data_IF_170908973449
#
_entry.id   IF_170908973449
#
_cell.length_a   1.000
_cell.length_b   1.000
_cell.length_c   1.000
_cell.angle_alpha   90.00
_cell.angle_beta   90.00
_cell.angle_gamma   90.00
#
_symmetry.space_group_name_H-M   'P 1'
#
loop_
_entity.id
_entity.type
_entity.pdbx_description
1 polymer ?
#
# COMPACT_ATOMS: atom_id res chain seq x y z
N UNK A 1 1.18 -22.72 -20.17
CA UNK A 1 2.08 -23.27 -20.57
C UNK A 1 2.82 -23.93 -19.26
N UNK A 2 2.70 -24.69 -19.17
CA UNK A 2 2.82 -26.02 -18.02
C UNK A 2 4.04 -26.05 -18.13
N UNK A 3 5.47 -25.84 -16.97
CA UNK A 3 6.81 -26.19 -16.93
C UNK A 3 7.20 -26.17 -17.88
N UNK A 4 8.13 -24.38 -18.12
CA UNK A 4 9.55 -23.87 -18.51
C UNK A 4 10.31 -25.03 -17.99
N UNK A 5 10.99 -26.16 -18.38
CA UNK A 5 11.75 -26.48 -18.12
C UNK A 5 13.22 -25.94 -17.49
N UNK A 6 13.44 -26.22 -16.00
CA UNK A 6 14.21 -26.12 -15.68
C UNK A 6 15.83 -26.42 -16.41
N UNK A 7 15.96 -25.19 -17.52
CA UNK A 7 17.45 -25.44 -18.32
C UNK A 7 18.68 -25.14 -17.06
N UNK A 8 19.13 -26.44 -17.15
CA UNK A 8 20.69 -26.34 -16.39
C UNK A 8 21.22 -26.55 -18.04
N UNK A 9 22.24 -25.37 -17.84
CA UNK A 9 23.53 -25.13 -18.79
C UNK A 9 23.87 -26.24 -18.12
N UNK A 10 25.52 -26.90 -18.89
CA UNK A 10 26.18 -28.36 -18.56
C UNK A 10 27.15 -27.63 -17.37
N UNK A 11 26.07 -28.08 -16.30
CA UNK A 11 26.91 -28.36 -15.02
C UNK A 11 27.74 -29.80 -14.69
N UNK A 12 28.96 -29.83 -14.68
CA UNK A 12 29.74 -30.39 -14.46
C UNK A 12 29.86 -31.39 -13.51
N UNK A 13 28.70 -31.82 -13.27
CA UNK A 13 28.49 -33.23 -11.77
C UNK A 13 27.08 -33.11 -11.40
N UNK A 14 26.42 -34.47 -11.76
CA UNK A 14 25.12 -34.97 -10.88
C UNK A 14 24.71 -34.06 -9.80
N UNK A 15 23.71 -32.73 -9.85
CA UNK A 15 23.73 -32.00 -8.36
C UNK A 15 23.44 -33.17 -7.50
N UNK A 16 23.89 -32.67 -5.91
CA UNK A 16 23.86 -33.98 -5.02
C UNK A 16 21.97 -33.23 -4.79
N UNK A 17 21.61 -34.73 -4.38
CA UNK A 17 19.97 -34.55 -4.19
C UNK A 17 19.46 -33.85 -2.37
N UNK A 18 18.93 -32.75 -2.73
CA UNK A 18 18.86 -31.98 -1.47
C UNK A 18 17.47 -32.78 -1.42
N UNK A 19 17.22 -32.90 0.53
CA UNK A 19 16.01 -33.63 1.04
C UNK A 19 14.76 -32.19 0.59
N UNK A 20 13.86 -32.67 -0.07
CA UNK A 20 12.28 -31.97 0.19
C UNK A 20 11.87 -31.91 1.68
N UNK A 21 11.70 -30.89 2.52
CA UNK A 21 10.61 -31.03 3.57
C UNK A 21 9.19 -30.96 3.39
N UNK A 22 8.19 -31.42 3.23
CA UNK A 22 7.17 -31.19 3.22
C UNK A 22 6.57 -30.61 4.84
N UNK A 23 5.94 -29.56 5.14
CA UNK A 23 5.02 -29.09 6.03
C UNK A 23 3.83 -29.45 6.17
N UNK A 24 3.22 -30.83 7.09
CA UNK A 24 1.74 -30.38 7.01
C UNK A 24 1.46 -31.18 8.75
N UNK A 25 2.28 -29.70 9.37
CA UNK A 25 2.20 -30.07 10.99
C UNK A 25 1.07 -29.70 10.98
N UNK A 26 0.72 -27.94 10.96
CA UNK A 26 -0.28 -27.45 10.96
C UNK A 26 -1.17 -26.50 9.99
N UNK A 27 -2.33 -26.70 10.10
CA UNK A 27 -3.01 -25.58 8.91
C UNK A 27 -4.07 -24.87 9.45
N UNK A 28 -5.17 -24.41 8.90
CA UNK A 28 -6.35 -23.66 9.63
C UNK A 28 -6.40 -24.07 10.67
N UNK A 29 -6.39 -25.12 11.66
CA UNK A 29 -7.03 -25.58 13.01
C UNK A 29 -5.94 -24.71 13.98
N UNK A 30 -4.47 -24.00 13.84
CA UNK A 30 -3.57 -23.52 14.38
C UNK A 30 -4.40 -22.74 16.00
N UNK A 31 -5.20 -23.19 17.28
CA UNK A 31 -5.48 -22.17 17.59
C UNK A 31 -4.14 -21.86 18.82
N UNK A 32 -2.98 -22.65 19.07
CA UNK A 32 -2.19 -22.56 20.18
C UNK A 32 -1.19 -22.30 19.22
N UNK A 33 -0.11 -21.58 20.66
CA UNK A 33 0.98 -21.07 20.14
C UNK A 33 1.53 -22.63 19.19
N UNK A 34 2.74 -21.79 18.41
CA UNK A 34 3.34 -23.72 17.81
C UNK A 34 4.68 -22.85 18.55
N UNK A 35 4.55 -24.20 19.80
CA UNK A 35 6.30 -24.29 21.02
C UNK A 35 6.54 -26.04 20.43
N UNK A 36 7.48 -25.85 22.01
CA UNK A 36 8.34 -26.88 21.92
C UNK A 36 8.56 -27.47 20.68
N UNK A 37 8.61 -29.02 20.83
CA UNK A 37 9.40 -29.87 19.76
C UNK A 37 9.09 -29.54 18.43
N UNK A 38 8.08 -28.85 17.96
CA UNK A 38 7.13 -28.34 16.72
C UNK A 38 8.17 -26.48 16.42
N UNK A 39 8.64 -25.91 17.51
CA UNK A 39 9.24 -24.70 17.43
C UNK A 39 10.78 -25.13 17.16
N UNK A 40 11.39 -26.25 17.43
CA UNK A 40 12.61 -26.40 17.70
C UNK A 40 13.05 -27.06 16.23
N UNK A 41 11.58 -27.87 15.67
CA UNK A 41 12.30 -28.31 14.27
C UNK A 41 11.81 -27.11 13.09
N UNK A 42 11.10 -26.11 13.54
CA UNK A 42 10.99 -25.14 12.43
C UNK A 42 12.11 -24.27 13.01
N UNK A 43 13.10 -23.86 13.74
CA UNK A 43 14.20 -23.47 14.54
C UNK A 43 15.21 -24.30 13.10
N UNK A 44 14.97 -25.31 13.76
CA UNK A 44 16.66 -26.09 12.78
C UNK A 44 16.43 -25.87 11.07
N UNK A 45 15.43 -25.99 10.74
CA UNK A 45 15.13 -26.21 9.11
C UNK A 45 15.40 -24.96 8.82
N UNK A 46 15.05 -23.56 9.46
CA UNK A 46 15.26 -22.23 8.75
C UNK A 46 16.98 -21.89 9.32
N UNK A 47 17.98 -23.06 9.55
CA UNK A 47 19.52 -23.15 9.50
C UNK A 47 19.42 -23.82 8.12
N UNK A 48 18.54 -24.51 7.11
CA UNK A 48 18.89 -25.33 6.41
C UNK A 48 18.84 -25.28 4.84
N UNK A 49 19.57 -25.46 3.84
CA UNK A 49 19.25 -24.98 2.56
C UNK A 49 17.66 -26.08 1.62
N UNK A 50 17.25 -26.71 2.61
CA UNK A 50 16.50 -27.82 2.38
C UNK A 50 15.28 -27.05 1.65
N UNK A 51 14.55 -26.80 0.40
CA UNK A 51 13.70 -26.56 0.44
C UNK A 51 12.64 -26.72 1.02
N UNK A 52 11.05 -26.09 1.45
CA UNK A 52 10.28 -26.49 2.22
C UNK A 52 9.05 -26.03 1.68
N UNK A 53 7.85 -27.11 1.66
CA UNK A 53 6.80 -27.00 1.14
C UNK A 53 5.75 -27.02 2.17
N UNK A 54 4.94 -26.02 2.26
CA UNK A 54 4.26 -25.98 3.14
C UNK A 54 2.57 -26.55 3.03
N UNK A 55 1.93 -27.71 3.05
CA UNK A 55 0.48 -28.02 2.89
C UNK A 55 -0.27 -26.78 3.64
N UNK A 56 -1.29 -26.26 2.50
CA UNK A 56 -2.32 -25.47 3.14
C UNK A 56 -1.52 -23.73 3.46
N UNK A 57 -1.44 -24.24 4.63
CA UNK A 57 -0.30 -22.98 5.46
C UNK A 57 1.02 -23.13 6.16
N UNK A 58 2.30 -22.64 6.12
CA UNK A 58 3.37 -22.52 6.90
C UNK A 58 3.12 -23.01 8.35
N UNK A 59 3.11 -23.99 9.02
CA UNK A 59 2.75 -24.06 10.53
C UNK A 59 3.57 -22.82 11.34
N UNK A 60 2.77 -22.67 12.43
CA UNK A 60 2.78 -20.96 12.58
C UNK A 60 2.37 -19.92 12.12
N UNK A 61 1.59 -19.82 11.32
CA UNK A 61 1.07 -18.57 10.39
C UNK A 61 -0.29 -18.32 10.89
N UNK A 62 -1.04 -17.86 11.57
CA UNK A 62 -2.45 -17.55 11.25
C UNK A 62 -2.99 -16.76 10.01
N UNK A 63 -4.13 -18.08 9.70
CA UNK A 63 -4.11 -18.10 8.36
C UNK A 63 -5.15 -16.37 8.00
N UNK A 64 -5.75 -16.16 8.71
CA UNK A 64 -6.55 -14.56 8.71
C UNK A 64 -5.92 -13.38 8.61
N UNK A 65 -4.99 -13.76 9.88
CA UNK A 65 -4.02 -12.21 9.83
C UNK A 65 -2.54 -11.51 9.65
N UNK A 66 -2.44 -13.11 9.40
CA UNK A 66 -0.81 -13.68 8.68
C UNK A 66 0.01 -13.13 9.92
N UNK A 67 -0.32 -13.18 10.94
CA UNK A 67 0.06 -13.13 12.81
C UNK A 67 1.34 -14.22 12.83
N UNK A 68 2.45 -14.65 13.65
CA UNK A 68 2.94 -15.87 13.85
C UNK A 68 1.81 -16.12 14.70
N UNK A 69 1.43 -17.66 15.16
CA UNK A 69 0.90 -18.43 16.33
C UNK A 69 2.27 -19.10 16.81
N UNK A 70 2.66 -18.02 17.81
CA UNK A 70 4.01 -18.32 18.73
C UNK A 70 4.92 -17.72 18.43
N UNK A 71 5.95 -18.12 18.52
CA UNK A 71 7.63 -17.22 18.63
C UNK A 71 7.85 -17.78 17.25
N UNK A 72 7.50 -18.35 16.11
CA UNK A 72 8.25 -18.92 14.88
C UNK A 72 7.58 -19.77 14.11
N UNK A 73 7.31 -19.55 12.77
CA UNK A 73 7.04 -20.20 12.11
C UNK A 73 7.46 -21.12 11.05
N UNK A 74 7.09 -21.81 10.09
CA UNK A 74 8.18 -23.19 9.13
C UNK A 74 8.32 -22.15 7.94
N UNK A 75 9.40 -22.10 7.40
CA UNK A 75 9.87 -21.00 6.26
C UNK A 75 9.96 -21.68 5.12
N UNK A 76 8.57 -21.67 4.27
CA UNK A 76 8.61 -22.06 3.16
C UNK A 76 9.00 -21.66 2.24
N UNK A 77 9.03 -22.17 1.21
CA UNK A 77 9.97 -21.58 -0.18
C UNK A 77 8.38 -21.85 -0.94
N UNK A 78 7.65 -22.65 -1.20
CA UNK A 78 6.46 -22.49 -1.33
C UNK A 78 5.53 -23.11 -0.57
N UNK A 79 4.15 -22.52 -0.66
CA UNK A 79 2.93 -22.96 -0.01
C UNK A 79 1.97 -23.11 -0.93
N UNK A 80 1.03 -24.63 -0.56
CA UNK A 80 0.46 -24.85 -1.29
C UNK A 80 -1.14 -24.78 -0.60
N UNK A 81 -1.88 -23.97 -1.08
CA UNK A 81 -2.89 -23.54 -0.31
C UNK A 81 -4.28 -24.32 -0.96
N UNK A 82 -5.27 -24.47 -0.46
CA UNK A 82 -6.32 -25.25 -0.64
C UNK A 82 -7.68 -24.77 -0.92
N UNK A 83 -8.58 -25.28 -1.43
CA UNK A 83 -10.19 -24.43 -2.51
C UNK A 83 -10.16 -23.33 -2.19
N UNK A 84 -9.35 -22.19 -1.09
CA UNK A 84 -9.64 -20.81 -1.13
C UNK A 84 -8.03 -20.46 -0.93
N UNK A 85 -7.62 -18.87 -1.25
CA UNK A 85 -6.83 -18.07 -0.96
C UNK A 85 -7.02 -18.02 0.63
N UNK A 86 -6.18 -17.52 1.28
CA UNK A 86 -6.08 -17.22 2.97
C UNK A 86 -5.12 -15.64 3.12
N UNK A 87 -6.18 -14.84 3.72
CA UNK A 87 -5.20 -13.25 3.69
C UNK A 87 -4.07 -13.03 4.39
N UNK A 88 -4.31 -13.98 5.29
CA UNK A 88 -2.82 -14.33 6.17
C UNK A 88 -1.76 -14.37 5.43
N UNK A 89 -1.46 -15.49 4.51
CA UNK A 89 -0.46 -15.77 3.14
C UNK A 89 0.10 -14.31 2.86
N UNK A 90 -0.87 -13.47 2.75
CA UNK A 90 -0.29 -12.05 1.79
C UNK A 90 0.01 -10.87 2.51
N UNK A 91 0.52 -10.89 3.97
CA UNK A 91 0.42 -9.95 4.94
C UNK A 91 1.24 -10.67 6.09
N UNK A 92 2.10 -9.26 6.61
CA UNK A 92 2.15 -9.00 7.98
C UNK A 92 3.26 -9.83 7.72
N UNK A 93 3.76 -10.59 9.19
CA UNK A 93 4.88 -11.29 9.20
C UNK A 93 5.03 -13.16 8.43
N UNK A 94 4.16 -13.34 7.80
CA UNK A 94 3.68 -14.41 7.02
C UNK A 94 4.43 -14.47 5.92
N UNK A 95 4.75 -12.76 5.43
CA UNK A 95 5.62 -12.84 4.09
C UNK A 95 7.07 -13.65 4.12
N UNK A 96 7.44 -13.79 5.50
CA UNK A 96 8.88 -13.97 5.54
C UNK A 96 8.86 -15.30 5.43
N UNK A 97 7.94 -15.92 5.77
CA UNK A 97 7.30 -17.89 5.45
C UNK A 97 6.66 -18.67 4.65
N UNK A 98 5.92 -17.41 3.61
CA UNK A 98 5.27 -18.03 3.23
C UNK A 98 5.82 -18.65 1.21
N UNK A 99 6.77 -18.19 1.18
CA UNK A 99 7.17 -18.46 0.12
C UNK A 99 6.77 -18.14 -1.19
N UNK A 100 6.75 -18.83 -2.32
CA UNK A 100 5.30 -18.49 -3.57
C UNK A 100 3.86 -19.06 -2.98
N UNK A 101 3.22 -18.68 -3.33
CA UNK A 101 1.65 -19.13 -2.67
C UNK A 101 1.26 -19.85 -4.17
N UNK A 102 0.46 -21.04 -4.17
CA UNK A 102 0.31 -21.59 -4.94
C UNK A 102 -1.53 -22.00 -4.50
N UNK A 103 -2.76 -21.48 -5.23
CA UNK A 103 -3.69 -21.81 -4.84
C UNK A 103 -4.64 -23.02 -5.85
N UNK A 104 -4.95 -24.79 -4.68
CA UNK A 104 -4.72 -25.71 -5.32
C UNK A 104 -6.71 -25.84 -4.96
N UNK A 105 -7.42 -25.74 -6.42
CA UNK A 105 -8.62 -25.39 -5.87
C UNK A 105 -9.99 -26.50 -5.46
N UNK A 106 -8.78 -28.11 -5.71
CA UNK A 106 -9.75 -29.39 -5.32
C UNK A 106 -11.16 -29.49 -5.76
N UNK A 107 -11.16 -29.16 -7.14
CA UNK A 107 -12.47 -29.45 -7.54
C UNK A 107 -13.77 -29.08 -7.02
N UNK A 108 -13.40 -27.68 -6.55
CA UNK A 108 -14.40 -26.56 -5.85
C UNK A 108 -14.33 -25.31 -6.09
N UNK A 109 -15.24 -24.59 -6.63
CA UNK A 109 -15.39 -23.07 -7.28
C UNK A 109 -15.74 -22.59 -5.58
N UNK A 110 -14.31 -21.69 -5.17
CA UNK A 110 -14.61 -20.81 -3.86
C UNK A 110 -14.69 -19.75 -3.93
N UNK A 111 -14.68 -18.92 -5.44
CA UNK A 111 -14.36 -17.92 -5.73
C UNK A 111 -15.54 -17.07 -5.71
N UNK A 112 -16.60 -17.43 -5.58
CA UNK A 112 -18.04 -16.45 -4.94
C UNK A 112 -18.29 -16.17 -3.97
N UNK A 113 -17.61 -16.46 -3.03
CA UNK A 113 -17.60 -16.38 -1.33
C UNK A 113 -16.25 -15.70 -0.50
N UNK A 114 -15.39 -14.64 -1.48
CA UNK A 114 -14.36 -14.01 -1.04
C UNK A 114 -14.52 -12.94 0.45
N UNK A 115 -14.03 -13.40 1.17
CA UNK A 115 -14.16 -11.80 2.35
C UNK A 115 -13.36 -10.69 1.93
N UNK A 116 -12.48 -10.78 0.99
CA UNK A 116 -11.11 -9.56 0.26
C UNK A 116 -11.16 -9.89 -1.10
N UNK A 117 -9.84 -9.23 -1.11
CA UNK A 117 -9.47 -9.23 -2.92
C UNK A 117 -7.71 -9.34 -2.98
N UNK A 118 -7.48 -10.15 -3.30
CA UNK A 118 -6.15 -9.79 -3.65
C UNK A 118 -5.68 -9.02 -4.84
N UNK A 119 -5.34 -8.09 -4.94
CA UNK A 119 -5.15 -6.94 -5.74
C UNK A 119 -3.93 -7.07 -6.48
N UNK A 120 -4.24 -7.68 -7.72
CA UNK A 120 -2.45 -8.18 -8.45
C UNK A 120 -2.36 -7.40 -9.66
N UNK A 121 -1.51 -7.52 -10.53
CA UNK A 121 -1.55 -6.79 -11.64
C UNK A 121 -2.32 -6.85 -12.80
N UNK A 122 -3.25 -8.21 -12.85
CA UNK A 122 -4.50 -7.85 -13.86
C UNK A 122 -5.60 -7.12 -13.28
N UNK A 123 -5.90 -6.89 -11.90
CA UNK A 123 -6.75 -6.25 -11.43
C UNK A 123 -6.49 -4.62 -11.80
N UNK A 124 -4.68 -4.25 -11.55
CA UNK A 124 -4.36 -2.87 -11.65
C UNK A 124 -4.49 -2.66 -13.47
N UNK A 125 -4.23 -3.68 -14.13
CA UNK A 125 -4.55 -2.86 -15.52
C UNK A 125 -5.66 -2.71 -16.12
N UNK A 126 -6.97 -3.22 -15.51
CA UNK A 126 -8.32 -3.17 -15.45
C UNK A 126 -8.66 -1.88 -15.13
N UNK A 127 -7.95 -1.31 -14.29
CA UNK A 127 -8.13 0.13 -13.22
C UNK A 127 -7.61 1.44 -14.11
N UNK A 128 -6.62 0.94 -14.86
CA UNK A 128 -5.80 2.10 -15.28
C UNK A 128 -6.35 2.85 -16.68
N UNK A 129 -6.51 3.69 -15.96
CA UNK A 129 -7.82 5.47 -16.71
C UNK A 129 -7.05 5.10 -18.15
N UNK A 130 -8.19 5.20 -18.99
CA UNK A 130 -8.01 5.70 -20.35
C UNK A 130 -7.57 7.13 -20.52
N UNK A 131 -6.33 7.35 -21.48
CA UNK A 131 -6.22 8.80 -22.11
C UNK A 131 -6.67 8.86 -23.20
N UNK A 132 -7.54 9.34 -23.93
CA UNK A 132 -7.97 10.24 -25.05
C UNK A 132 -6.99 10.87 -25.30
N UNK A 133 -7.36 11.23 -26.69
CA UNK A 133 -6.28 11.80 -27.70
C UNK A 133 -6.72 13.24 -27.99
N UNK A 134 -8.73 13.28 -28.05
CA UNK A 134 -8.91 14.91 -27.82
C UNK A 134 -8.93 14.99 -25.99
N UNK A 135 -7.85 15.33 -25.34
CA UNK A 135 -7.94 15.80 -24.28
C UNK A 135 -7.02 16.66 -23.87
N UNK A 136 -6.92 17.43 -22.48
CA UNK A 136 -5.92 18.66 -22.06
C UNK A 136 -6.00 18.57 -20.73
N UNK A 137 -4.59 19.41 -20.37
CA UNK A 137 -4.87 19.43 -19.33
C UNK A 137 -5.45 19.41 -17.58
N UNK A 138 -6.96 20.13 -18.42
CA UNK A 138 -8.16 19.62 -17.37
C UNK A 138 -8.62 18.36 -17.33
N UNK A 139 -8.42 17.96 -18.22
CA UNK A 139 -8.76 16.19 -18.45
C UNK A 139 -8.79 15.38 -17.26
N UNK A 140 -7.03 15.62 -17.35
CA UNK A 140 -6.57 14.70 -15.94
C UNK A 140 -6.17 15.28 -14.29
N UNK A 141 -7.37 16.14 -14.54
CA UNK A 141 -7.80 17.28 -13.13
C UNK A 141 -6.44 17.98 -12.90
N UNK A 142 -6.40 18.50 -11.03
CA UNK A 142 -5.43 19.09 -10.51
C UNK A 142 -5.06 18.50 -9.41
N UNK A 143 -4.19 18.69 -8.60
CA UNK A 143 -3.90 18.41 -7.46
C UNK A 143 -2.90 19.43 -6.73
N UNK A 144 -3.32 19.71 -5.52
CA UNK A 144 -2.61 20.65 -4.48
C UNK A 144 -2.18 19.97 -3.47
N UNK A 145 -0.77 20.17 -3.15
CA UNK A 145 0.08 19.51 -2.13
C UNK A 145 0.16 20.48 -1.26
N UNK A 146 -0.72 20.03 0.25
CA UNK A 146 -0.51 21.07 0.99
C UNK A 146 0.10 20.01 2.20
N UNK A 147 1.73 20.77 2.24
CA UNK A 147 2.75 20.37 2.97
C UNK A 147 4.31 21.40 2.79
N UNK A 148 4.91 21.00 3.62
CA UNK A 148 6.58 20.94 3.32
C UNK A 148 6.92 22.19 3.92
N UNK A 149 6.17 22.71 5.38
CA UNK A 149 6.39 22.99 6.42
C UNK A 149 7.70 23.11 6.70
N UNK A 150 8.46 23.71 7.98
CA UNK A 150 9.41 23.57 8.79
C UNK A 150 10.79 22.62 8.59
N UNK A 151 11.75 22.83 7.58
CA UNK A 151 12.74 21.76 7.35
C UNK A 151 12.03 20.43 6.52
N UNK A 152 11.16 20.23 6.22
CA UNK A 152 10.27 18.87 5.48
C UNK A 152 9.95 19.51 4.39
N UNK A 153 10.04 20.72 3.37
CA UNK A 153 9.91 20.80 2.36
C UNK A 153 10.09 19.80 1.07
N UNK A 154 10.99 18.72 1.39
CA UNK A 154 11.26 17.74 0.43
C UNK A 154 10.15 16.71 0.55
N UNK A 155 9.21 16.58 1.07
CA UNK A 155 8.12 15.79 1.42
C UNK A 155 7.46 16.26 0.57
N UNK A 156 6.82 17.61 0.45
CA UNK A 156 6.00 18.08 -0.25
C UNK A 156 6.16 17.81 -1.89
N UNK A 157 7.51 18.20 -2.10
CA UNK A 157 8.27 18.46 -3.51
C UNK A 157 8.15 16.63 -4.21
N UNK A 158 8.44 15.54 -3.11
CA UNK A 158 8.14 13.73 -3.42
C UNK A 158 6.65 13.79 -3.97
N UNK A 159 5.95 14.43 -3.00
CA UNK A 159 4.09 14.14 -3.20
C UNK A 159 4.17 14.96 -4.52
N UNK A 160 4.22 16.16 -5.09
CA UNK A 160 3.69 16.78 -5.64
C UNK A 160 4.38 16.07 -6.99
N UNK A 161 6.00 15.65 -7.10
CA UNK A 161 6.57 14.69 -8.21
C UNK A 161 5.68 13.85 -8.45
N UNK A 162 5.57 13.09 -7.49
CA UNK A 162 4.76 11.23 -7.79
C UNK A 162 3.20 11.91 -8.47
N UNK A 163 2.68 12.83 -7.76
CA UNK A 163 1.51 13.42 -8.89
C UNK A 163 1.43 13.38 -10.00
N UNK A 164 2.53 14.50 -10.33
CA UNK A 164 2.94 14.66 -11.81
C UNK A 164 3.17 13.46 -12.77
N UNK A 165 3.90 13.03 -12.49
CA UNK A 165 4.81 11.33 -12.88
C UNK A 165 2.95 10.81 -13.14
N UNK A 166 2.20 10.39 -11.93
CA UNK A 166 1.07 9.93 -12.15
C UNK A 166 0.60 10.09 -13.18
N UNK A 167 0.40 11.37 -13.68
CA UNK A 167 -0.30 12.04 -14.48
C UNK A 167 -1.35 12.94 -14.51
N UNK A 168 -1.54 13.34 -13.27
CA UNK A 168 -2.19 14.53 -13.04
C UNK A 168 -2.18 15.64 -14.11
N UNK A 169 -3.22 16.19 -14.08
CA UNK A 169 -3.09 17.67 -15.58
C UNK A 169 -2.36 18.75 -14.68
N UNK A 170 -2.51 19.25 -13.69
CA UNK A 170 -1.89 20.23 -13.17
C UNK A 170 -1.27 20.05 -11.35
N UNK A 171 -0.26 20.56 -11.20
CA UNK A 171 0.25 20.10 -9.62
C UNK A 171 0.45 21.32 -9.17
N UNK A 172 0.08 21.83 -7.76
CA UNK A 172 0.45 23.28 -7.03
C UNK A 172 0.68 22.16 -5.53
N UNK A 173 1.77 23.64 -5.30
CA UNK A 173 2.51 23.28 -3.84
C UNK A 173 1.92 24.24 -3.20
N UNK A 174 0.98 23.84 -2.20
CA UNK A 174 1.23 25.19 -0.90
C UNK A 174 1.65 25.22 0.38
N UNK A 175 2.64 25.60 0.61
CA UNK A 175 3.56 25.57 2.14
C UNK A 175 3.42 26.50 2.68
N UNK A 176 2.84 26.00 4.11
CA UNK A 176 3.34 27.21 5.45
C UNK A 176 4.11 28.07 5.96
N UNK A 177 5.32 27.67 4.81
CA UNK A 177 6.63 28.40 4.74
C UNK A 177 6.79 29.06 3.84
N UNK A 178 5.82 29.15 3.36
CA UNK A 178 6.10 30.19 1.40
C UNK A 178 5.92 29.34 0.52
N UNK A 179 6.66 30.13 -0.88
CA UNK A 179 6.46 29.35 -1.80
C UNK A 179 7.57 28.53 -2.12
N UNK A 180 7.45 27.09 -2.23
CA UNK A 180 8.27 26.27 -2.61
C UNK A 180 8.95 26.02 -4.00
N UNK A 181 9.79 25.71 -4.37
CA UNK A 181 10.45 25.71 -5.80
C UNK A 181 11.33 24.43 -5.86
N UNK A 182 11.16 23.75 -7.04
CA UNK A 182 11.80 22.35 -7.59
C UNK A 182 12.65 22.96 -8.83
N UNK A 183 13.61 23.41 -8.50
CA UNK A 183 14.55 23.93 -10.09
C UNK A 183 14.81 22.45 -11.24
N UNK A 184 14.27 21.16 -10.75
CA UNK A 184 14.51 19.75 -11.37
C UNK A 184 13.26 19.50 -12.18
N UNK A 185 12.06 20.38 -11.79
CA UNK A 185 10.70 20.31 -12.17
C UNK A 185 9.83 21.72 -12.35
N UNK A 186 10.20 22.57 -13.43
CA UNK A 186 9.62 23.27 -13.77
C UNK A 186 8.36 23.80 -13.82
N UNK A 187 7.27 22.52 -14.11
CA UNK A 187 6.16 22.47 -14.11
C UNK A 187 5.20 22.59 -13.02
N UNK A 188 6.07 21.86 -12.04
CA UNK A 188 5.18 22.50 -10.54
C UNK A 188 5.00 24.00 -10.06
N UNK A 189 3.64 24.15 -9.94
CA UNK A 189 3.24 25.57 -9.67
C UNK A 189 3.35 25.43 -8.24
N UNK A 190 3.48 26.40 -7.89
CA UNK A 190 3.65 27.35 -6.52
C UNK A 190 2.12 28.34 -5.79
N UNK A 191 1.84 28.01 -4.94
CA UNK A 191 0.44 28.68 -4.57
C UNK A 191 0.61 29.08 -3.04
N UNK A 192 0.29 30.39 -2.77
CA UNK A 192 0.21 30.83 -1.67
C UNK A 192 -0.52 29.87 -0.40
N UNK A 193 -0.41 29.24 0.70
CA UNK A 193 -1.08 28.63 1.59
C UNK A 193 -2.01 29.30 1.69
N UNK A 194 -2.24 30.79 2.36
CA UNK A 194 -3.63 31.49 2.61
C UNK A 194 -4.31 31.82 1.36
N UNK A 195 -4.06 31.44 0.39
CA UNK A 195 -4.86 31.65 -1.17
C UNK A 195 -5.73 30.20 -0.76
N UNK A 196 -7.32 30.65 -1.49
CA UNK A 196 -8.02 29.91 -1.67
C UNK A 196 -7.74 28.56 -2.38
N UNK A 197 -8.86 27.42 -2.33
CA UNK A 197 -8.50 26.04 -2.62
C UNK A 197 -9.32 25.66 -3.97
N UNK A 198 -9.78 27.09 -4.62
CA UNK A 198 -10.77 27.10 -5.89
C UNK A 198 -10.08 26.25 -7.08
N UNK A 199 -10.77 25.99 -7.56
CA UNK A 199 -10.62 25.02 -9.29
C UNK A 199 -9.26 23.83 -8.76
N UNK A 200 -9.32 23.64 -8.01
CA UNK A 200 -8.67 22.37 -7.29
C UNK A 200 -9.41 21.39 -6.58
N UNK A 201 -9.40 20.10 -7.88
CA UNK A 201 -10.26 18.61 -7.64
C UNK A 201 -9.63 18.08 -6.96
N UNK A 202 -8.17 17.78 -6.48
CA UNK A 202 -8.01 16.98 -5.13
C UNK A 202 -6.84 17.57 -4.29
N UNK A 203 -7.08 17.53 -2.97
CA UNK A 203 -6.36 17.90 -1.90
C UNK A 203 -5.24 16.74 -1.59
N UNK A 204 -3.97 16.86 -1.06
CA UNK A 204 -2.56 16.05 -0.70
C UNK A 204 -2.35 16.36 0.21
N UNK A 205 -2.50 16.23 1.82
CA UNK A 205 -2.56 17.44 2.95
C UNK A 205 -1.22 16.52 3.81
N UNK A 206 -0.56 16.87 4.12
CA UNK A 206 0.13 16.65 5.24
C UNK A 206 1.99 15.89 5.16
N UNK A 207 2.10 15.75 4.18
CA UNK A 207 3.56 15.73 3.81
C UNK A 207 4.46 16.64 4.13
N UNK A 208 4.95 16.25 5.59
CA UNK A 208 6.08 17.05 5.98
C UNK A 208 5.53 18.48 6.38
N UNK A 209 3.98 18.36 6.61
CA UNK A 209 3.22 19.54 6.93
C UNK A 209 3.59 19.94 8.31
N UNK A 210 3.97 19.94 9.49
CA UNK A 210 4.26 19.95 10.62
C UNK A 210 3.06 19.53 11.78
N UNK A 211 3.09 20.12 12.77
CA UNK A 211 2.15 19.93 13.72
C UNK A 211 1.45 21.20 14.22
N UNK A 212 2.12 22.57 13.91
CA UNK A 212 2.28 23.39 14.77
C UNK A 212 1.00 24.24 14.62
N UNK A 213 0.31 25.28 14.70
CA UNK A 213 -0.59 26.17 15.25
C UNK A 213 -1.27 26.38 13.21
N UNK A 214 -0.11 26.46 12.25
CA UNK A 214 -0.21 27.17 10.78
C UNK A 214 -0.66 25.98 9.85
N UNK A 215 -0.38 24.79 10.81
CA UNK A 215 -0.07 23.29 10.13
C UNK A 215 -1.68 23.01 10.51
N UNK A 216 -2.31 23.17 11.71
CA UNK A 216 -3.52 22.73 12.04
C UNK A 216 -4.62 23.48 11.20
N UNK A 217 -3.85 25.15 11.37
CA UNK A 217 -5.05 26.35 10.21
C UNK A 217 -4.87 25.40 8.85
N UNK A 218 -4.18 25.09 7.71
CA UNK A 218 -4.33 24.56 7.11
C UNK A 218 -4.64 23.17 6.43
N UNK A 219 -5.12 22.17 7.84
CA UNK A 219 -5.33 21.12 7.77
C UNK A 219 -7.20 21.75 7.66
N UNK A 220 -7.53 22.61 8.77
CA UNK A 220 -8.95 22.79 8.84
C UNK A 220 -9.51 23.23 7.57
N UNK A 221 -8.47 24.10 6.82
CA UNK A 221 -9.35 24.36 5.30
C UNK A 221 -8.88 23.14 4.22
N UNK A 222 -8.63 22.36 4.46
CA UNK A 222 -8.58 20.42 3.60
C UNK A 222 -9.78 20.15 4.00
N UNK A 223 -10.49 20.14 5.24
CA UNK A 223 -11.23 19.20 5.82
C UNK A 223 -12.49 20.04 5.17
N UNK A 224 -12.48 21.65 5.19
CA UNK A 224 -13.83 22.06 4.94
C UNK A 224 -13.47 22.19 3.49
N UNK A 225 -12.87 22.10 2.53
CA UNK A 225 -12.93 22.27 1.22
C UNK A 225 -13.85 20.63 0.87
N UNK A 226 -14.61 20.88 -0.58
CA UNK A 226 -15.42 20.16 -0.91
C UNK A 226 -14.67 19.08 -2.03
N UNK A 227 -13.50 19.50 -2.42
CA UNK A 227 -11.95 18.49 -3.27
C UNK A 227 -12.45 17.75 -2.69
N UNK A 228 -11.68 16.09 -3.13
CA UNK A 228 -11.47 15.12 -3.10
C UNK A 228 -10.36 15.31 -2.09
N UNK A 229 -9.63 14.21 -0.82
CA UNK A 229 -8.41 14.59 -0.20
C UNK A 229 -7.66 13.20 -0.12
N UNK A 230 -6.38 13.10 -0.11
CA UNK A 230 -5.45 12.26 0.44
C UNK A 230 -5.14 12.80 1.99
N UNK A 231 -4.80 12.20 3.11
CA UNK A 231 -4.10 12.77 4.25
C UNK A 231 -3.27 12.03 4.87
N UNK A 232 -2.23 12.68 4.55
CA UNK A 232 -1.36 11.37 5.16
C UNK A 232 -0.17 12.08 6.00
N UNK A 233 0.74 11.39 6.90
CA UNK A 233 1.78 11.81 8.03
C UNK A 233 1.03 12.83 8.65
N UNK A 234 1.39 13.83 8.83
CA UNK A 234 1.50 15.43 9.95
C UNK A 234 -0.30 15.48 9.56
N UNK A 235 -0.26 14.94 9.10
CA UNK A 235 -2.30 15.58 8.74
C UNK A 235 -2.83 13.94 9.57
N UNK A 236 -2.66 13.01 9.34
CA UNK A 236 -2.78 12.12 10.51
C UNK A 236 -2.81 12.08 11.76
N UNK A 237 -1.61 12.55 11.90
CA UNK A 237 -1.10 12.74 13.68
C UNK A 237 -1.57 14.10 14.12
N UNK A 238 -2.46 15.17 13.41
CA UNK A 238 -2.62 16.02 13.80
C UNK A 238 -4.93 15.56 13.84
N UNK A 239 -5.47 15.04 12.94
CA UNK A 239 -6.58 13.99 13.19
C UNK A 239 -6.55 13.36 14.26
N UNK A 240 -5.43 12.81 14.94
CA UNK A 240 -5.40 11.27 16.09
C UNK A 240 -4.77 12.16 17.31
N UNK A 241 -4.65 13.75 17.19
CA UNK A 241 -4.53 14.75 17.90
C UNK A 241 -6.56 15.49 18.84
N UNK A 242 -7.03 15.24 17.62
CA UNK A 242 -8.36 16.02 17.59
C UNK A 242 -9.42 15.53 16.76
N UNK A 243 -9.92 14.01 17.61
CA UNK A 243 -10.60 12.75 17.05
C UNK A 243 -11.96 13.35 16.32
N UNK A 244 -12.66 14.74 17.14
CA UNK A 244 -14.00 15.65 16.51
C UNK A 244 -13.52 16.15 15.52
N UNK A 245 -12.54 16.43 14.75
CA UNK A 245 -12.57 16.94 13.59
C UNK A 245 -13.46 15.92 12.75
N UNK A 246 -14.42 16.39 11.86
CA UNK A 246 -14.78 15.99 10.88
C UNK A 246 -14.37 16.63 9.51
N UNK A 247 -14.19 15.27 8.93
CA UNK A 247 -13.25 14.88 7.45
C UNK A 247 -13.68 15.62 6.50
N UNK A 248 -14.77 15.76 6.33
CA UNK A 248 -15.41 16.53 5.32
C UNK A 248 -16.45 18.02 5.74
N UNK A 249 -16.97 18.64 4.79
CA UNK A 249 -17.53 20.19 5.13
C UNK A 249 -19.22 19.54 5.28
N UNK A 250 -19.89 20.28 6.46
CA UNK A 250 -21.56 19.48 6.50
C UNK A 250 -22.14 19.53 5.01
N UNK A 251 -22.82 18.40 4.72
CA UNK A 251 -23.40 18.29 4.06
C UNK A 251 -22.79 17.43 2.45
N UNK A 252 -21.71 17.68 2.79
CA UNK A 252 -20.73 17.09 1.40
C UNK A 252 -20.76 15.50 1.41
N UNK A 253 -21.69 14.77 0.26
CA UNK A 253 -21.52 13.13 -0.08
C UNK A 253 -20.51 12.74 0.17
N UNK A 254 -19.99 11.14 0.98
CA UNK A 254 -18.56 10.96 0.65
C UNK A 254 -17.98 10.63 -0.52
N UNK A 255 -19.16 10.24 -1.76
CA UNK A 255 -18.62 10.51 -2.90
C UNK A 255 -18.28 11.14 -3.70
N UNK A 256 -18.92 12.13 -3.60
CA UNK A 256 -18.58 13.77 -3.84
C UNK A 256 -17.23 14.57 -3.30
N UNK A 257 -16.86 13.81 -2.18
CA UNK A 257 -15.65 14.65 -1.30
C UNK A 257 -15.34 13.38 -0.49
N UNK A 258 -14.80 12.40 -1.18
CA UNK A 258 -13.38 11.57 -0.87
C UNK A 258 -12.84 11.67 -0.03
N UNK A 259 -12.39 11.19 1.08
CA UNK A 259 -11.05 10.89 1.61
C UNK A 259 -10.33 9.18 2.14
N UNK A 260 -9.09 9.72 1.81
CA UNK A 260 -8.00 8.84 1.56
C UNK A 260 -7.29 8.99 2.77
N UNK A 261 -7.03 8.00 3.90
CA UNK A 261 -5.90 8.08 4.76
C UNK A 261 -4.92 6.83 4.40
N UNK A 262 -3.79 7.32 4.33
CA UNK A 262 -2.85 6.35 4.19
C UNK A 262 -1.65 5.78 5.67
N UNK A 263 -1.96 5.53 6.53
CA UNK A 263 -1.13 5.44 7.68
C UNK A 263 -0.16 4.50 7.71
N UNK A 264 1.16 4.52 8.37
CA UNK A 264 1.70 3.29 8.16
C UNK A 264 1.38 2.90 9.95
N UNK A 265 1.64 1.74 10.36
CA UNK A 265 1.11 1.12 11.75
C UNK A 265 1.18 2.00 12.67
N UNK A 266 2.19 3.09 13.14
CA UNK A 266 2.14 3.65 14.27
C UNK A 266 1.42 4.78 14.02
N UNK A 267 0.91 5.80 12.80
CA UNK A 267 0.06 6.60 12.60
C UNK A 267 -1.55 5.71 12.54
N UNK A 268 -1.57 4.68 12.13
CA UNK A 268 -2.86 3.61 12.30
C UNK A 268 -3.52 3.54 14.26
N UNK A 269 -1.72 3.28 14.80
CA UNK A 269 -2.04 3.25 16.29
C UNK A 269 -2.72 4.21 16.99
N UNK A 270 -1.64 5.48 16.69
CA UNK A 270 -2.71 6.97 17.21
C UNK A 270 -3.96 7.36 16.86
N UNK A 271 -4.28 6.96 15.55
CA UNK A 271 -5.49 7.02 14.75
C UNK A 271 -6.77 6.43 15.79
N UNK A 272 -6.25 4.52 16.10
CA UNK A 272 -7.31 4.10 16.88
C UNK A 272 -7.04 3.86 18.46
N UNK A 273 -6.09 4.85 18.69
CA UNK A 273 -6.49 4.89 20.30
C UNK A 273 -5.47 3.27 20.79
N UNK A 274 -4.65 2.75 20.01
CA UNK A 274 -3.92 1.57 20.49
C UNK A 274 -2.42 1.43 20.05
N UNK A 275 -1.93 0.24 20.43
CA UNK A 275 -0.67 -0.14 20.12
C UNK A 275 -0.32 -0.29 18.53
N UNK A 276 0.77 -0.37 18.29
CA UNK A 276 1.65 -0.67 16.71
C UNK A 276 1.08 -2.09 16.31
N UNK A 277 1.52 -2.62 18.03
CA UNK A 277 1.36 -4.11 17.84
C UNK A 277 0.15 -5.13 17.92
N UNK A 278 -0.82 -4.39 17.91
CA UNK A 278 -2.41 -4.53 17.87
C UNK A 278 -2.60 -4.58 16.69
N UNK A 279 -1.94 -3.32 15.87
CA UNK A 279 -2.38 -3.25 14.49
C UNK A 279 -2.23 -4.21 13.60
N UNK A 280 -0.57 -4.80 13.83
CA UNK A 280 0.27 -5.52 13.02
C UNK A 280 -0.36 -7.11 13.27
N UNK A 281 -1.22 -7.25 14.60
CA UNK A 281 -2.00 -8.18 14.95
C UNK A 281 -3.10 -8.88 13.63
N UNK A 282 -3.30 -7.88 13.35
CA UNK A 282 -4.50 -8.18 13.00
C UNK A 282 -4.96 -6.64 11.88
N UNK A 283 -3.98 -6.81 10.98
CA UNK A 283 -4.02 -5.31 9.88
C UNK A 283 -5.30 -5.36 8.83
N UNK A 284 -6.21 -6.49 8.68
CA UNK A 284 -7.28 -6.30 8.02
C UNK A 284 -8.28 -6.11 8.68
N UNK A 285 -8.70 -6.05 9.78
CA UNK A 285 -9.44 -5.73 11.04
C UNK A 285 -9.29 -4.14 11.43
N UNK A 286 -7.89 -3.86 11.59
CA UNK A 286 -7.40 -2.74 11.93
C UNK A 286 -8.01 -1.81 11.22
N UNK A 287 -7.58 -1.99 9.60
CA UNK A 287 -7.44 -0.84 8.41
C UNK A 287 -9.20 -0.87 8.31
N UNK A 288 -9.79 -1.91 8.33
CA UNK A 288 -11.59 -1.73 8.31
C UNK A 288 -12.04 -1.11 9.43
N UNK A 289 -11.86 -1.20 10.45
CA UNK A 289 -12.25 -0.40 11.84
C UNK A 289 -12.20 1.27 11.66
N UNK A 290 -10.36 1.45 11.34
CA UNK A 290 -10.52 2.85 11.10
C UNK A 290 -11.30 3.30 9.82
N UNK A 291 -11.62 2.73 8.80
CA UNK A 291 -12.14 2.90 7.53
C UNK A 291 -14.05 3.37 8.47
N UNK A 292 -14.16 2.60 8.73
CA UNK A 292 -15.68 2.49 9.06
C UNK A 292 -15.70 3.49 10.25
N UNK A 293 -15.12 3.43 11.00
CA UNK A 293 -14.50 5.02 12.22
C UNK A 293 -14.25 6.44 11.43
N UNK A 294 -13.59 6.96 10.20
CA UNK A 294 -13.44 7.85 9.83
C UNK A 294 -14.38 8.13 8.49
N UNK A 295 -15.12 7.04 8.43
CA UNK A 295 -16.13 6.93 6.78
C UNK A 295 -15.02 7.58 5.64
N UNK A 296 -14.00 6.69 5.35
CA UNK A 296 -13.03 6.78 4.69
C UNK A 296 -11.91 5.73 4.28
N UNK A 297 -11.61 5.81 2.62
CA UNK A 297 -11.03 4.72 2.32
C UNK A 297 -9.63 5.08 3.45
N UNK A 298 -9.11 3.68 3.76
CA UNK A 298 -7.74 3.40 4.68
C UNK A 298 -6.69 2.53 3.93
N UNK A 299 -5.94 3.23 3.65
CA UNK A 299 -4.65 2.44 2.76
C UNK A 299 -3.38 2.15 4.08
N UNK A 300 -3.45 0.87 5.23
CA UNK A 300 -2.67 0.78 6.04
C UNK A 300 -1.00 0.05 5.75
N UNK A 301 -0.63 1.11 5.38
CA UNK A 301 0.66 0.59 5.20
C UNK A 301 1.66 -0.17 5.49
N UNK A 302 2.77 -1.13 5.32
CA UNK A 302 3.50 -2.12 5.27
C UNK A 302 3.64 -3.15 4.74
N UNK A 303 4.17 -4.33 5.04
CA UNK A 303 4.00 -5.35 4.10
C UNK A 303 2.64 -6.13 4.32
N UNK A 304 2.13 -6.63 2.66
CA UNK A 304 1.54 -6.83 2.34
C UNK A 304 0.28 -5.40 2.39
N UNK A 305 0.41 -4.43 2.15
CA UNK A 305 -0.63 -2.64 2.31
C UNK A 305 -1.87 -3.31 2.27
N UNK A 306 -2.97 -2.92 3.22
CA UNK A 306 -4.35 -3.06 3.18
C UNK A 306 -5.02 -1.96 2.83
N UNK A 307 -6.15 -2.20 2.18
CA UNK A 307 -6.82 -1.22 1.58
C UNK A 307 -8.31 -1.49 1.91
N UNK A 308 -8.68 -0.83 3.08
CA UNK A 308 -10.16 -1.12 3.46
C UNK A 308 -11.15 0.30 3.18
N UNK A 309 -12.27 0.14 2.95
CA UNK A 309 -13.71 1.00 2.71
C UNK A 309 -14.71 0.74 4.05
N UNK A 310 -15.33 1.96 4.24
CA UNK A 310 -16.40 2.35 5.08
C UNK A 310 -17.64 0.77 5.26
N UNK A 311 -17.47 0.39 4.02
CA UNK A 311 -18.79 -0.67 3.51
C UNK A 311 -18.25 -2.35 4.07
N UNK A 312 -16.95 -2.30 4.97
CA UNK A 312 -16.39 -3.56 5.19
C UNK A 312 -15.38 -4.51 4.09
N UNK A 313 -15.54 -3.88 2.76
CA UNK A 313 -14.74 -4.10 1.78
C UNK A 313 -13.05 -4.03 2.03
N UNK A 314 -12.70 -5.01 1.88
CA UNK A 314 -10.91 -4.97 1.74
C UNK A 314 -10.31 -5.44 0.76
N UNK A 315 -8.72 -5.35 0.69
CA UNK A 315 -8.01 -5.65 -0.18
C UNK A 315 -6.65 -5.93 0.14
N UNK A 316 -5.80 -6.86 -0.25
CA UNK A 316 -4.22 -6.74 0.19
C UNK A 316 -3.59 -6.23 -1.23
N UNK A 317 -2.90 -5.87 -1.25
CA UNK A 317 -1.70 -5.77 -2.39
C UNK A 317 -0.97 -6.45 -2.61
N UNK A 318 -0.33 -7.23 -3.59
CA UNK A 318 0.16 -8.14 -4.48
C UNK A 318 1.81 -7.61 -4.03
N UNK A 319 1.92 -6.22 -3.98
CA UNK A 319 3.44 -5.72 -4.64
C UNK A 319 3.82 -4.85 -3.57
N UNK A 320 5.46 -4.64 -3.42
CA UNK A 320 6.19 -3.63 -2.83
C UNK A 320 6.80 -4.88 -1.57
N UNK A 321 7.93 -4.54 -1.72
CA UNK A 321 9.16 -5.33 -1.24
C UNK A 321 9.80 -4.32 -0.18
N UNK A 322 10.99 -4.90 0.49
CA UNK A 322 11.86 -3.94 1.17
C UNK A 322 12.72 -3.26 1.00
N UNK A 323 12.77 -2.59 -0.32
CA UNK A 323 13.30 -1.06 -1.11
C UNK A 323 12.48 -0.09 -1.00
N UNK A 324 11.09 -0.66 0.18
CA UNK A 324 10.22 0.77 -0.26
C UNK A 324 10.42 1.40 1.19
N UNK A 325 11.10 0.67 2.07
CA UNK A 325 11.64 1.23 3.63
C UNK A 325 12.55 2.18 3.67
N UNK A 326 12.00 2.84 2.82
CA UNK A 326 12.78 4.30 3.00
C UNK A 326 11.95 5.77 3.27
N UNK A 327 12.78 6.71 4.05
CA UNK A 327 11.95 7.91 4.38
C UNK A 327 11.44 8.81 3.21
N UNK A 328 10.30 9.05 3.07
CA UNK A 328 9.95 9.64 1.55
C UNK A 328 8.97 9.01 0.62
N UNK A 329 8.84 7.53 0.87
CA UNK A 329 8.53 6.83 -0.08
C UNK A 329 6.73 6.72 0.23
N UNK A 330 6.40 7.10 1.22
CA UNK A 330 4.92 7.42 2.32
C UNK A 330 4.43 8.99 0.82
N UNK A 331 5.32 9.62 1.09
CA UNK A 331 5.15 11.20 0.33
C UNK A 331 4.52 11.09 -1.35
N UNK A 332 5.69 9.69 -2.27
CA UNK A 332 5.36 9.37 -3.04
C UNK A 332 3.61 9.20 -3.30
N UNK A 333 3.81 7.90 -2.09
CA UNK A 333 2.04 6.83 -2.30
C UNK A 333 1.33 8.26 -2.56
N UNK A 334 1.35 8.64 -1.51
CA UNK A 334 0.18 10.08 -1.29
C UNK A 334 -0.29 10.79 -2.61
N UNK A 335 1.25 11.18 -3.34
CA UNK A 335 1.18 11.75 -4.25
C UNK A 335 0.43 11.27 -5.47
N UNK A 336 0.86 10.04 -6.25
CA UNK A 336 0.35 9.03 -6.69
C UNK A 336 -1.12 8.76 -6.39
N UNK A 337 -1.93 8.92 -5.20
CA UNK A 337 -3.37 8.18 -5.42
C UNK A 337 -3.97 9.69 -5.37
N UNK A 338 -3.25 10.65 -5.07
CA UNK A 338 -3.72 11.71 -5.43
C UNK A 338 -4.10 12.10 -7.09
N UNK A 339 -2.82 11.84 -8.00
CA UNK A 339 -3.01 12.02 -9.11
C UNK A 339 -4.13 10.99 -10.11
N UNK A 340 -4.52 9.72 -9.71
CA UNK A 340 -5.22 9.16 -9.84
C UNK A 340 -6.90 9.56 -9.37
N UNK A 341 -7.21 10.39 -8.38
CA UNK A 341 -8.35 10.90 -7.98
C UNK A 341 -8.61 11.78 -9.15
N UNK A 342 -7.34 12.49 -9.24
CA UNK A 342 -7.57 13.78 -10.11
C UNK A 342 -8.30 13.11 -11.62
N UNK A 343 -7.55 12.44 -12.29
CA UNK A 343 -7.86 11.17 -13.15
C UNK A 343 -9.38 10.47 -13.08
N UNK A 344 -9.72 11.10 -12.35
CA UNK A 344 -11.43 10.80 -12.13
C UNK A 344 -11.86 9.27 -11.54
N UNK A 345 -10.70 8.72 -10.89
CA UNK A 345 -10.97 7.58 -10.17
C UNK A 345 -11.20 7.49 -9.17
N UNK A 346 -12.43 6.43 -8.92
CA UNK A 346 -13.03 6.63 -8.00
C UNK A 346 -11.81 6.21 -6.54
N UNK A 347 -12.07 6.80 -5.40
CA UNK A 347 -11.07 6.75 -3.98
C UNK A 347 -10.58 5.39 -4.34
N UNK A 348 -11.53 4.23 -3.93
CA UNK A 348 -11.09 2.90 -3.53
C UNK A 348 -10.27 2.38 -4.88
N UNK A 349 -10.62 2.38 -6.93
CA UNK A 349 -9.54 2.49 -7.44
C UNK A 349 -8.26 3.10 -7.62
N UNK A 350 -8.71 4.48 -6.73
CA UNK A 350 -7.04 5.40 -7.26
C UNK A 350 -5.82 4.49 -5.88
N UNK A 351 -7.00 4.52 -4.61
CA UNK A 351 -6.29 3.22 -3.72
C UNK A 351 -5.34 2.33 -4.11
N UNK A 352 -6.40 1.35 -4.43
CA UNK A 352 -5.73 0.08 -4.67
C UNK A 352 -4.64 0.38 -5.65
N UNK A 353 -4.78 1.15 -7.33
CA UNK A 353 -3.88 1.03 -8.58
C UNK A 353 -2.71 1.96 -7.84
N UNK A 354 -2.97 2.73 -7.28
CA UNK A 354 -1.60 3.87 -6.43
C UNK A 354 -1.17 2.93 -5.64
N UNK A 355 -1.44 2.29 -4.52
CA UNK A 355 -0.82 1.11 -3.42
C UNK A 355 0.40 0.60 -4.76
N UNK A 356 -0.45 -0.54 -5.53
CA UNK A 356 -0.04 -1.31 -6.53
C UNK A 356 1.24 -0.87 -7.68
N UNK A 357 0.87 0.03 -7.98
CA UNK A 357 2.15 1.10 -8.69
C UNK A 357 3.23 1.56 -7.86
N UNK A 358 2.60 1.56 -6.71
CA UNK A 358 3.53 2.24 -5.87
C UNK A 358 4.86 1.16 -5.26
N UNK A 359 4.06 0.02 -4.96
CA UNK A 359 4.37 -1.32 -4.54
C UNK A 359 5.87 -2.11 -5.79
N UNK A 360 4.99 -2.09 -6.96
CA UNK A 360 5.64 -2.50 -8.24
C UNK A 360 7.03 -1.81 -8.81
N UNK A 361 7.07 -0.74 -8.56
CA UNK A 361 7.87 0.72 -8.71
C UNK A 361 8.90 0.26 -7.74
N UNK A 362 8.78 -0.10 -6.13
CA UNK A 362 9.90 -0.78 -5.68
C UNK A 362 10.39 -2.05 -5.62
N UNK A 363 9.36 -2.88 -6.15
CA UNK A 363 9.52 -4.36 -6.58
C UNK A 363 10.87 -4.32 -8.07
N UNK A 364 10.76 -3.51 -8.81
CA UNK A 364 11.39 -3.12 -9.81
C UNK A 364 13.03 -2.82 -9.16
N UNK A 365 13.05 -2.30 -8.43
CA UNK A 365 14.20 -1.86 -7.94
C UNK A 365 15.64 -2.81 -7.68
N UNK A 366 16.32 -3.43 -8.07
CA UNK A 366 17.45 -4.46 -7.86
C UNK A 366 19.11 -4.09 -6.67
N UNK A 367 18.77 -3.15 -6.54
CA UNK A 367 20.09 -2.59 -5.93
C UNK A 367 19.59 -2.29 -4.31
N UNK A 368 20.67 -2.09 -3.49
CA UNK A 368 20.52 -1.38 -1.99
C UNK A 368 20.63 -0.01 -2.06
N UNK A 369 19.72 1.00 -1.44
CA UNK A 369 19.72 1.94 -1.70
C UNK A 369 18.78 2.87 -2.31
N UNK A 370 16.96 2.46 -2.41
CA UNK A 370 16.30 3.24 -3.19
C UNK A 370 16.55 4.40 -2.63
N UNK A 371 16.25 5.43 -3.35
CA UNK A 371 15.97 6.55 -2.68
C UNK A 371 14.57 7.27 -3.46
N UNK A 372 13.44 7.93 -2.49
CA UNK A 372 12.41 8.03 -2.53
C UNK A 372 12.19 9.05 -3.96
N UNK A 373 13.04 10.25 -4.53
CA UNK A 373 13.51 10.83 -5.28
C UNK A 373 13.43 9.89 -6.63
N UNK A 374 13.79 8.95 -6.61
CA UNK A 374 13.86 8.14 -7.83
C UNK A 374 12.50 7.22 -8.11
N UNK A 375 11.67 6.81 -7.24
CA UNK A 375 10.34 6.18 -6.66
C UNK A 375 9.27 7.22 -7.93
N UNK A 376 9.14 8.33 -8.16
CA UNK A 376 7.95 8.97 -9.44
C UNK A 376 8.67 8.39 -10.92
N UNK A 377 9.77 8.09 -10.87
CA UNK A 377 10.37 7.66 -12.34
C UNK A 377 9.77 6.13 -12.88
N UNK A 378 9.93 5.49 -11.49
CA UNK A 378 9.78 4.23 -11.74
C UNK A 378 7.77 3.71 -11.75
N UNK A 379 7.48 4.97 -11.13
CA UNK A 379 5.73 4.73 -10.53
C UNK A 379 5.47 4.91 -12.29
N UNK A 380 5.70 5.86 -13.03
CA UNK A 380 5.26 6.22 -14.57
C UNK A 380 5.64 5.01 -15.32
N UNK A 381 6.95 3.98 -14.83
CA UNK A 381 7.10 2.77 -15.91
C UNK A 381 6.22 2.00 -15.50
N UNK A 382 5.69 2.09 -14.11
CA UNK A 382 5.26 1.08 -13.83
C UNK A 382 3.21 1.14 -14.11
N UNK A 383 3.19 2.31 -14.46
CA UNK A 383 2.02 2.25 -15.03
C UNK A 383 1.98 1.97 -16.96
N UNK A 384 3.21 2.81 -17.68
CA UNK A 384 3.18 2.51 -18.72
C UNK A 384 3.43 0.80 -19.27
N UNK A 385 4.21 0.17 -18.33
CA UNK A 385 4.08 -1.78 -18.30
C UNK A 385 2.23 -2.44 -18.22
N UNK A 386 1.28 -1.41 -17.70
CA UNK A 386 -0.18 -1.65 -17.16
C UNK A 386 -0.63 -1.79 -18.53
N UNK A 387 -0.08 -0.87 -19.41
CA UNK A 387 -0.67 -0.69 -20.85
C UNK A 387 -0.43 -1.94 -21.98
N UNK A 388 0.71 -2.26 -21.94
CA UNK A 388 1.53 -3.37 -22.67
C UNK A 388 0.53 -4.68 -22.35
N UNK A 389 -0.39 -5.17 -23.35
CA UNK A 389 -0.90 -6.43 -23.08
C UNK A 389 -0.17 -7.82 -22.26
N UNK A 390 -0.67 -8.48 -21.72
CA UNK A 390 0.13 -9.41 -21.05
C UNK A 390 0.61 -10.36 -22.43
N UNK A 391 1.75 -10.78 -22.55
CA UNK A 391 2.12 -11.64 -23.84
C UNK A 391 1.85 -13.21 -23.27
#
# INVERSE_FOLDING_TARGET
ALFAPWTNGPATGAPRPVPLVVDGLFGIGLARPLDGLAAELCRLLAGLESPVVAIDVPSGVDTDTGALVGPVAMPATLTVTMIGDKPGLHTGRALDHVGQVRVAPLELDASAQADGLLFGRCEAARRLPRRPRDSSKGTFGSVLVVGGGRGMTGAALLAARAAQYGGAGKVWIASPQGPVFDPGQPQLMTRDADAGFDGVDVLVAGCGLGTEADARALLLRVLASPAAAVLDADALNLLAADRRLALRPPGAAPDQSPRVLTPHPLEAARLADCSAAEIQRDRTGAASALAGRYDAIVVLKGAGTVVARPDGRWAIIDAGGPALATAGTGDVLAGVIGSLLAQRLSAWDASLLGCWVHGNAGDRWRAVGLSAAELPGLVRESLAALTETPT
#
